data_IF_256985388418
#
_entry.id   IF_256985388418
#
_cell.length_a   1.000
_cell.length_b   1.000
_cell.length_c   1.000
_cell.angle_alpha   90.00
_cell.angle_beta   90.00
_cell.angle_gamma   90.00
#
_symmetry.space_group_name_H-M   'P 1'
#
loop_
_entity.id
_entity.type
_entity.pdbx_description
1 polymer ?
#
# COMPACT_ATOMS: atom_id res chain seq x y z
N UNK A 1 2.48 -14.10 -30.53
CA UNK A 1 2.81 -13.50 -29.07
C UNK A 1 3.42 -14.75 -27.96
N UNK A 2 4.39 -14.76 -27.70
CA UNK A 2 5.10 -15.78 -27.00
C UNK A 2 4.14 -16.05 -25.72
N UNK A 3 3.75 -17.59 -25.88
CA UNK A 3 3.06 -18.06 -24.81
C UNK A 3 4.22 -18.36 -23.48
N UNK A 4 4.81 -17.63 -22.83
CA UNK A 4 5.54 -17.50 -21.94
C UNK A 4 4.26 -17.08 -20.60
N UNK A 5 4.52 -17.88 -19.81
CA UNK A 5 4.55 -17.63 -18.12
C UNK A 5 4.79 -16.58 -17.80
N UNK A 6 3.94 -15.96 -16.69
CA UNK A 6 4.78 -14.43 -16.11
C UNK A 6 5.94 -14.82 -15.48
N UNK A 7 6.42 -15.83 -14.82
CA UNK A 7 7.88 -16.11 -14.50
C UNK A 7 8.70 -16.22 -15.14
N UNK A 8 8.20 -16.91 -16.79
CA UNK A 8 9.52 -16.98 -17.68
C UNK A 8 9.82 -15.77 -18.76
N UNK A 9 8.94 -14.77 -18.24
CA UNK A 9 9.10 -13.63 -18.77
C UNK A 9 9.45 -12.56 -18.20
N UNK A 10 9.53 -12.80 -16.78
CA UNK A 10 10.34 -11.73 -15.92
C UNK A 10 11.74 -12.21 -15.83
N UNK A 11 12.03 -13.64 -16.32
CA UNK A 11 13.32 -14.71 -15.90
C UNK A 11 14.20 -13.85 -17.07
N UNK A 12 13.70 -13.53 -18.20
CA UNK A 12 14.18 -13.63 -19.74
C UNK A 12 15.88 -12.43 -19.63
N UNK A 13 15.97 -11.71 -18.75
CA UNK A 13 16.85 -10.79 -18.58
C UNK A 13 17.18 -11.02 -16.85
N UNK A 14 18.40 -10.90 -16.89
CA UNK A 14 19.26 -11.08 -15.46
C UNK A 14 20.34 -9.49 -15.43
N UNK A 15 20.61 -9.10 -13.73
CA UNK A 15 21.43 -7.80 -14.17
C UNK A 15 22.20 -8.64 -13.20
N UNK A 16 23.53 -7.72 -13.37
CA UNK A 16 24.10 -7.88 -12.17
C UNK A 16 23.99 -7.26 -10.65
N UNK A 17 24.04 -7.96 -9.83
CA UNK A 17 23.89 -7.37 -8.37
C UNK A 17 25.15 -6.46 -8.42
N UNK A 18 24.70 -5.29 -8.20
CA UNK A 18 25.55 -3.87 -7.55
C UNK A 18 25.26 -3.75 -6.28
N UNK A 19 26.90 -3.67 -5.39
CA UNK A 19 26.68 -3.24 -4.06
C UNK A 19 25.86 -4.02 -3.19
N UNK A 20 26.00 -5.39 -3.49
CA UNK A 20 25.07 -6.65 -2.79
C UNK A 20 25.31 -6.36 -0.72
N UNK A 21 25.79 -5.72 -0.19
CA UNK A 21 25.76 -5.41 1.53
C UNK A 21 25.17 -4.23 1.36
N UNK A 22 25.11 -3.12 0.80
CA UNK A 22 24.54 -1.91 0.78
C UNK A 22 22.89 -2.11 1.26
N UNK A 23 22.67 -1.94 2.79
CA UNK A 23 21.02 -1.81 3.29
C UNK A 23 20.26 -0.65 2.16
N UNK A 24 19.23 -1.75 2.04
CA UNK A 24 18.47 -0.70 1.44
C UNK A 24 16.83 -1.15 2.19
N UNK A 25 16.06 0.22 1.98
CA UNK A 25 14.62 0.29 2.45
C UNK A 25 13.74 0.35 1.41
N UNK A 26 12.97 -0.52 1.08
CA UNK A 26 11.98 -0.42 -0.16
C UNK A 26 10.73 0.16 0.82
N UNK A 27 10.56 1.48 -0.18
CA UNK A 27 9.42 2.19 0.13
C UNK A 27 8.04 2.45 -0.19
N UNK A 28 7.79 1.31 -0.67
CA UNK A 28 6.72 0.90 -2.01
C UNK A 28 6.49 -0.48 -2.19
N UNK A 29 5.82 -1.09 -1.80
CA UNK A 29 5.52 -2.68 -2.67
C UNK A 29 3.92 -2.58 -1.90
N UNK A 30 2.91 -3.54 -2.23
CA UNK A 30 1.80 -4.09 -2.71
C UNK A 30 1.75 -5.98 -2.37
N UNK A 31 0.39 -5.83 -1.59
CA UNK A 31 0.38 -7.11 -1.34
C UNK A 31 -0.94 -7.36 -1.75
N UNK A 32 -1.12 -8.32 -2.88
CA UNK A 32 -2.62 -8.62 -3.91
C UNK A 32 -2.93 -10.33 -3.54
N UNK A 33 -4.00 -10.91 -2.53
CA UNK A 33 -4.09 -11.69 -2.20
C UNK A 33 -4.87 -12.77 -3.53
N UNK A 34 -4.92 -12.06 -4.50
CA UNK A 34 -5.24 -12.46 -5.94
C UNK A 34 -6.65 -12.48 -5.86
N UNK A 35 -7.55 -12.47 -7.04
CA UNK A 35 -8.68 -12.51 -7.36
C UNK A 35 -8.97 -13.48 -8.45
N UNK A 36 -9.82 -13.92 -8.92
CA UNK A 36 -10.75 -14.78 -10.10
C UNK A 36 -9.22 -14.11 -11.73
N UNK A 37 -9.15 -13.14 -11.26
CA UNK A 37 -8.59 -12.55 -12.83
C UNK A 37 -7.53 -11.82 -12.48
N UNK A 38 -7.15 -11.75 -11.20
CA UNK A 38 -5.44 -11.32 -10.83
C UNK A 38 -4.53 -12.00 -10.21
N UNK A 39 -3.14 -11.95 -10.43
CA UNK A 39 -2.58 -12.70 -10.46
C UNK A 39 -2.31 -12.73 -8.44
N UNK A 40 -1.89 -13.33 -7.43
CA UNK A 40 -1.72 -13.11 -6.02
C UNK A 40 0.06 -12.47 -6.18
N UNK A 41 0.14 -11.98 -5.02
CA UNK A 41 1.35 -11.60 -4.32
C UNK A 41 1.58 -11.08 -3.23
N UNK A 42 1.96 -12.50 -2.47
CA UNK A 42 1.90 -12.00 -1.00
C UNK A 42 3.48 -11.97 -0.40
N UNK A 43 3.09 -12.09 1.15
CA UNK A 43 4.63 -11.98 1.48
C UNK A 43 5.82 -13.56 1.43
N UNK A 44 5.58 -14.16 0.84
CA UNK A 44 6.04 -15.15 -0.40
C UNK A 44 6.60 -14.86 -1.49
N UNK A 45 6.21 -13.86 -2.01
CA UNK A 45 6.53 -13.77 -3.39
C UNK A 45 7.43 -12.33 -3.11
N UNK A 46 6.68 -11.39 -2.41
CA UNK A 46 8.01 -10.24 -1.51
C UNK A 46 9.07 -10.66 -1.18
N UNK A 47 9.24 -11.43 -0.10
CA UNK A 47 10.51 -12.44 0.04
C UNK A 47 11.75 -13.14 -1.37
N UNK A 48 10.42 -13.10 -2.53
CA UNK A 48 11.47 -13.84 -3.37
C UNK A 48 12.29 -12.95 -4.03
N UNK A 49 11.37 -11.65 -4.08
CA UNK A 49 11.88 -10.56 -4.86
C UNK A 49 13.21 -10.22 -4.06
N UNK A 50 13.00 -9.26 -2.96
CA UNK A 50 13.78 -9.14 -2.02
C UNK A 50 14.98 -9.49 -1.57
N UNK A 51 14.80 -11.01 -1.96
CA UNK A 51 16.00 -11.68 -1.39
C UNK A 51 16.61 -12.32 -3.15
N UNK A 52 16.49 -11.52 -3.57
CA UNK A 52 16.79 -12.09 -5.27
C UNK A 52 18.39 -11.53 -5.05
N UNK A 53 18.88 -10.58 -4.28
CA UNK A 53 20.50 -10.44 -3.77
C UNK A 53 20.76 -9.35 -3.66
N UNK A 54 20.01 -8.14 -3.54
CA UNK A 54 20.31 -7.18 -2.89
C UNK A 54 19.72 -7.44 -1.00
N UNK A 55 20.34 -6.27 -0.65
CA UNK A 55 20.57 -6.27 0.70
C UNK A 55 19.10 -5.30 1.09
N UNK A 56 18.12 -6.14 1.11
CA UNK A 56 16.54 -5.18 1.04
C UNK A 56 16.47 -5.53 2.41
N UNK A 57 16.59 -4.84 3.71
CA UNK A 57 15.84 -5.25 5.07
C UNK A 57 14.91 -4.98 5.58
N UNK A 58 14.19 -3.73 5.10
CA UNK A 58 12.82 -3.25 5.37
C UNK A 58 11.87 -2.78 4.31
N UNK A 59 10.30 -3.66 4.26
CA UNK A 59 9.75 -2.66 3.25
C UNK A 59 8.61 -1.73 4.09
N UNK A 60 8.10 -0.90 2.80
CA UNK A 60 6.82 0.02 3.34
C UNK A 60 5.86 -0.57 2.77
N UNK A 61 4.64 -0.93 2.88
CA UNK A 61 3.38 -1.61 2.80
C UNK A 61 2.24 -0.18 2.03
N UNK A 62 2.12 0.00 1.15
CA UNK A 62 1.36 1.14 0.44
C UNK A 62 -0.17 0.57 -0.14
N UNK A 63 -1.10 1.28 0.18
CA UNK A 63 -2.75 0.87 0.08
C UNK A 63 -2.88 0.07 -1.45
N UNK A 64 -3.67 -0.72 -1.83
CA UNK A 64 -4.10 -0.94 -3.15
C UNK A 64 -5.66 -1.64 -3.08
N UNK A 65 -6.16 -1.14 -2.76
CA UNK A 65 -7.67 -1.23 -1.61
C UNK A 65 -8.13 -2.75 -1.82
N UNK A 66 -7.17 -3.58 -1.31
CA UNK A 66 -7.68 -4.77 -1.05
C UNK A 66 -7.91 -5.57 0.17
N UNK A 67 -8.11 -6.54 0.66
CA UNK A 67 -8.92 -6.78 1.85
C UNK A 67 -9.62 -5.75 3.00
N UNK A 68 -10.48 -4.70 1.71
CA UNK A 68 -11.61 -3.91 2.88
C UNK A 68 -12.48 -4.60 3.70
N UNK A 69 -12.61 -4.22 4.82
CA UNK A 69 -14.28 -4.81 5.52
C UNK A 69 -15.71 -4.69 4.48
N UNK A 70 -16.66 -5.05 5.20
CA UNK A 70 -17.97 -4.91 4.60
C UNK A 70 -18.74 -4.66 5.42
N UNK A 71 -18.45 -3.44 6.35
CA UNK A 71 -19.24 -2.75 7.04
C UNK A 71 -20.23 -1.57 6.34
N UNK A 72 -21.64 -1.27 7.65
CA UNK A 72 -22.60 -0.67 6.95
C UNK A 72 -21.63 0.84 6.80
N UNK A 73 -21.09 1.23 7.52
CA UNK A 73 -20.28 2.16 7.43
C UNK A 73 -18.67 2.19 6.79
N UNK A 74 -19.06 2.79 5.59
CA UNK A 74 -18.40 2.63 4.38
C UNK A 74 -16.66 2.86 5.04
N UNK A 75 -16.88 4.23 5.68
CA UNK A 75 -15.71 4.97 5.78
C UNK A 75 -14.52 4.24 6.47
N UNK A 76 -15.08 3.41 7.25
CA UNK A 76 -14.31 2.64 8.21
C UNK A 76 -13.43 1.07 7.37
N UNK A 77 -13.94 0.86 6.25
CA UNK A 77 -14.08 -0.43 5.07
C UNK A 77 -12.30 -0.76 4.81
N UNK A 78 -11.59 0.61 4.58
CA UNK A 78 -10.19 0.67 3.95
C UNK A 78 -9.16 0.07 5.29
N UNK A 79 -10.24 0.15 6.76
CA UNK A 79 -9.21 -0.44 8.26
C UNK A 79 -8.95 -1.77 7.65
N UNK A 80 -9.47 -2.42 7.27
CA UNK A 80 -9.38 -3.57 6.54
C UNK A 80 -7.85 -4.48 6.03
N UNK A 81 -8.00 -3.38 4.94
CA UNK A 81 -6.65 -3.44 4.31
C UNK A 81 -5.28 -3.37 5.50
N UNK A 82 -5.34 -2.22 6.40
CA UNK A 82 -4.65 -2.33 7.31
C UNK A 82 -4.28 -3.45 8.46
N UNK A 83 -5.36 -4.00 8.69
CA UNK A 83 -5.45 -5.20 9.12
C UNK A 83 -4.93 -6.85 9.14
N UNK A 84 -5.16 -6.61 7.45
CA UNK A 84 -4.60 -8.05 6.71
C UNK A 84 -3.29 -7.40 6.85
N UNK A 85 -2.72 -6.22 6.20
CA UNK A 85 -0.85 -6.18 6.18
C UNK A 85 -0.16 -6.29 7.59
N UNK A 86 -1.00 -6.03 8.49
CA UNK A 86 -0.58 -5.53 9.80
C UNK A 86 0.27 -7.49 10.25
N UNK A 87 -1.34 -8.61 9.97
CA UNK A 87 -0.75 -9.91 10.24
C UNK A 87 0.36 -10.31 9.35
N UNK A 88 0.34 -10.02 7.80
CA UNK A 88 1.63 -10.61 7.18
C UNK A 88 2.86 -9.62 8.06
N UNK A 89 2.97 -8.44 8.05
CA UNK A 89 3.79 -7.49 8.67
C UNK A 89 4.54 -8.38 10.30
N UNK A 90 3.64 -9.10 11.05
CA UNK A 90 3.78 -9.57 12.01
C UNK A 90 4.33 -10.90 11.93
N UNK A 91 4.33 -11.78 10.78
CA UNK A 91 4.75 -13.04 10.03
C UNK A 91 6.66 -12.62 9.65
N UNK A 92 5.98 -11.39 9.04
CA UNK A 92 7.29 -11.00 7.98
C UNK A 92 8.85 -10.62 9.57
N UNK A 93 8.27 -10.25 10.31
CA UNK A 93 8.97 -9.75 11.53
C UNK A 93 9.85 -11.20 12.29
N UNK A 94 9.20 -11.87 12.18
CA UNK A 94 9.50 -13.63 12.79
C UNK A 94 10.24 -13.88 12.39
N UNK A 95 10.72 -13.42 11.03
CA UNK A 95 11.48 -14.17 9.83
C UNK A 95 13.05 -12.88 9.84
N UNK A 96 14.33 -13.50 10.68
CA UNK A 96 15.14 -12.40 10.67
C UNK A 96 15.86 -12.72 9.53
N UNK A 97 15.98 -13.61 9.23
CA UNK A 97 16.63 -13.64 7.38
C UNK A 97 16.39 -13.04 6.44
N UNK A 98 14.48 -12.72 6.41
CA UNK A 98 14.12 -11.66 5.17
C UNK A 98 13.81 -10.65 5.61
N UNK A 99 13.09 -9.93 4.53
CA UNK A 99 13.16 -8.79 4.52
C UNK A 99 11.49 -8.22 5.83
N UNK A 100 11.87 -7.40 6.58
CA UNK A 100 10.25 -7.28 7.36
C UNK A 100 9.60 -6.20 6.62
N UNK A 101 8.51 -6.47 6.69
CA UNK A 101 7.33 -5.12 6.67
C UNK A 101 7.26 -4.27 7.72
N UNK A 102 7.54 -3.01 7.80
CA UNK A 102 7.75 -1.65 8.72
C UNK A 102 7.31 -0.83 8.70
N UNK A 103 6.68 -0.53 7.96
CA UNK A 103 5.38 0.32 7.92
C UNK A 103 3.95 0.13 6.81
N UNK A 104 2.96 0.78 7.10
CA UNK A 104 1.62 0.61 6.62
C UNK A 104 1.34 2.15 6.06
N UNK A 105 1.55 2.16 4.58
CA UNK A 105 0.30 3.59 4.31
C UNK A 105 -0.89 3.00 3.54
N UNK A 106 -2.00 3.73 4.79
CA UNK A 106 -3.29 2.52 4.85
C UNK A 106 -4.24 3.32 3.34
N UNK A 107 -5.53 3.75 3.59
CA UNK A 107 -6.47 4.57 2.80
C UNK A 107 -7.28 5.52 3.75
N UNK A 108 -7.67 6.27 3.45
CA UNK A 108 -8.90 7.62 3.82
C UNK A 108 -8.97 8.05 3.21
N UNK A 109 -10.39 8.07 2.94
CA UNK A 109 -11.62 9.25 2.00
C UNK A 109 -11.04 10.62 3.00
N UNK A 110 -10.43 11.32 2.69
CA UNK A 110 -10.49 12.65 2.80
C UNK A 110 -11.29 13.55 2.46
N UNK A 111 -12.24 13.48 1.67
CA UNK A 111 -13.39 14.24 1.19
C UNK A 111 -13.94 14.04 2.54
N UNK A 112 -13.97 13.13 3.65
CA UNK A 112 -14.47 13.25 5.34
C UNK A 112 -14.26 14.54 5.43
N UNK A 113 -13.02 15.16 5.61
CA UNK A 113 -12.71 16.67 6.13
C UNK A 113 -12.08 16.41 7.36
N UNK A 114 -12.91 17.16 8.26
CA UNK A 114 -12.34 17.00 9.83
C UNK A 114 -12.81 15.39 10.14
N UNK A 115 -13.89 14.60 9.70
CA UNK A 115 -14.27 13.55 10.13
C UNK A 115 -13.22 11.92 9.93
N UNK A 116 -12.05 12.60 8.92
CA UNK A 116 -11.03 11.49 9.01
C UNK A 116 -10.14 11.25 10.21
N UNK A 117 -10.44 11.84 11.05
CA UNK A 117 -9.56 11.74 12.66
C UNK A 117 -10.17 10.87 13.08
N UNK A 118 -11.68 9.97 13.12
CA UNK A 118 -12.06 9.00 13.25
C UNK A 118 -11.73 7.37 12.75
N UNK A 119 -11.24 7.56 11.66
CA UNK A 119 -10.95 6.30 10.34
C UNK A 119 -9.53 6.63 10.34
N UNK A 120 -8.42 7.99 10.92
CA UNK A 120 -7.00 7.59 10.86
C UNK A 120 -6.61 6.64 12.92
N UNK A 121 -7.22 7.50 13.91
CA UNK A 121 -8.07 6.83 14.83
C UNK A 121 -7.98 4.83 15.00
N UNK A 122 -9.04 4.78 14.24
CA UNK A 122 -8.98 3.67 13.72
C UNK A 122 -8.31 2.32 13.45
N UNK A 123 -7.17 2.93 12.00
CA UNK A 123 -5.91 2.63 11.30
C UNK A 123 -5.49 2.67 12.38
N UNK A 124 -5.06 3.48 13.19
CA UNK A 124 -3.59 3.50 14.13
C UNK A 124 -4.00 2.48 15.25
N UNK A 125 -5.19 2.02 15.73
CA UNK A 125 -5.89 0.96 17.11
C UNK A 125 -5.43 0.01 16.18
N UNK A 126 -5.41 -0.30 15.00
CA UNK A 126 -5.46 -2.00 13.95
C UNK A 126 -3.98 -1.73 14.33
N UNK A 127 -3.12 -1.12 13.13
CA UNK A 127 -1.84 -1.13 12.59
C UNK A 127 -1.01 -0.35 13.54
N UNK A 128 -1.32 0.00 14.91
CA UNK A 128 -0.23 0.17 15.64
C UNK A 128 1.22 1.14 15.30
N UNK A 129 2.31 0.74 16.22
CA UNK A 129 3.50 1.15 15.29
C UNK A 129 3.14 1.46 13.84
N UNK A 130 3.15 0.19 13.16
CA UNK A 130 3.11 0.27 11.29
C UNK A 130 2.24 1.27 10.56
N UNK A 131 1.26 1.38 11.09
CA UNK A 131 0.77 2.92 10.62
C UNK A 131 1.40 3.69 10.47
N UNK A 132 1.59 4.59 9.47
CA UNK A 132 2.59 5.53 9.44
C UNK A 132 1.58 6.36 8.37
N UNK A 133 0.86 6.46 7.73
CA UNK A 133 -0.32 7.46 7.31
C UNK A 133 -0.80 6.75 5.90
N UNK A 134 -1.43 7.75 4.93
CA UNK A 134 -2.37 7.12 4.38
C UNK A 134 -1.56 7.73 2.73
N UNK A 135 -2.61 7.03 1.51
CA UNK A 135 -2.40 7.44 0.43
C UNK A 135 -4.00 7.34 -0.03
N UNK A 136 -4.45 8.67 -0.94
CA UNK A 136 -5.15 8.70 -1.83
C UNK A 136 -5.19 8.93 -3.32
N UNK A 137 -4.60 8.35 -3.79
CA UNK A 137 -4.99 7.95 -5.10
C UNK A 137 -6.03 9.26 -6.01
N UNK A 138 -5.07 10.51 -6.69
CA UNK A 138 -5.97 11.22 -7.40
C UNK A 138 -5.70 11.39 -8.70
N UNK A 139 -4.80 10.22 -9.29
CA UNK A 139 -4.57 10.33 -11.10
C UNK A 139 -5.99 10.93 -11.26
N UNK A 140 -6.47 11.90 -12.01
CA UNK A 140 -7.65 11.94 -13.04
C UNK A 140 -7.34 12.39 -14.29
N UNK A 141 -7.82 12.20 -15.51
CA UNK A 141 -8.21 12.58 -16.73
C UNK A 141 -9.36 12.67 -17.33
N UNK A 142 -9.92 13.68 -18.40
CA UNK A 142 -11.44 13.96 -18.60
C UNK A 142 -11.20 13.01 -19.71
N UNK A 143 -10.72 12.42 -20.72
CA UNK A 143 -10.76 11.56 -21.52
C UNK A 143 -11.06 9.99 -20.95
N UNK A 144 -12.51 9.39 -21.05
CA UNK A 144 -12.79 8.32 -21.23
C UNK A 144 -11.84 7.02 -21.02
N UNK A 145 -11.29 7.77 -22.10
CA UNK A 145 -10.22 6.05 -22.38
C UNK A 145 -9.13 5.83 -21.71
N UNK A 146 -8.70 7.14 -21.18
CA UNK A 146 -7.95 6.62 -19.69
C UNK A 146 -8.54 6.30 -18.33
N UNK A 147 -8.30 5.20 -17.57
CA UNK A 147 -9.04 5.15 -16.14
C UNK A 147 -8.35 6.09 -15.12
N UNK A 148 -9.22 6.43 -14.28
CA UNK A 148 -8.93 7.28 -13.23
C UNK A 148 -8.29 6.12 -12.38
N UNK A 149 -7.46 6.62 -11.07
CA UNK A 149 -7.52 6.16 -9.99
C UNK A 149 -8.59 5.32 -9.24
N UNK A 150 -8.22 4.51 -8.19
CA UNK A 150 -8.71 3.60 -7.97
C UNK A 150 -9.42 3.91 -6.57
N UNK A 151 -9.52 5.46 -6.30
CA UNK A 151 -10.54 5.98 -5.17
C UNK A 151 -11.23 6.80 -6.17
N UNK A 152 -12.16 6.77 -7.03
CA UNK A 152 -13.02 7.70 -7.95
C UNK A 152 -12.74 9.19 -7.65
N UNK A 153 -10.85 9.55 -8.41
CA UNK A 153 -10.70 10.41 -7.84
C UNK A 153 -11.64 11.66 -9.00
N UNK A 154 -11.17 12.86 -9.22
CA UNK A 154 -12.56 13.85 -9.90
C UNK A 154 -11.12 15.09 -10.22
N UNK A 155 -11.48 15.74 -11.18
CA UNK A 155 -10.81 17.25 -11.10
C UNK A 155 -10.83 17.81 -10.09
N UNK A 156 -9.34 18.34 -9.77
CA UNK A 156 -8.70 19.42 -8.73
C UNK A 156 -8.93 18.82 -7.47
N UNK A 157 -9.28 17.44 -7.15
CA UNK A 157 -9.18 16.63 -5.77
C UNK A 157 -8.93 16.70 -4.87
N UNK A 158 -7.41 17.27 -4.91
CA UNK A 158 -6.48 17.87 -3.76
C UNK A 158 -6.83 19.74 -3.61
N UNK A 159 -7.69 20.11 -4.64
CA UNK A 159 -7.82 21.29 -4.22
C UNK A 159 -9.60 21.59 -3.26
N UNK A 160 -9.94 20.64 -3.23
CA UNK A 160 -11.39 20.63 -2.98
C UNK A 160 -11.17 21.44 -1.29
N UNK A 161 -11.95 21.84 -0.83
CA UNK A 161 -11.90 22.47 0.64
C UNK A 161 -11.78 21.39 1.76
N UNK A 162 -12.84 19.91 1.72
CA UNK A 162 -12.75 18.73 2.69
C UNK A 162 -11.60 17.98 2.20
N UNK A 163 -11.25 17.95 1.40
CA UNK A 163 -9.53 17.28 1.16
C UNK A 163 -8.72 18.00 1.78
N UNK A 164 -8.47 19.49 1.88
CA UNK A 164 -7.85 20.16 2.78
C UNK A 164 -7.93 19.86 4.01
N UNK A 165 -9.47 20.24 4.67
CA UNK A 165 -9.50 20.21 6.09
C UNK A 165 -9.32 18.56 6.34
N UNK A 166 -8.79 17.53 5.76
CA UNK A 166 -8.55 15.95 5.93
C UNK A 166 -6.96 16.13 5.49
N UNK A 167 -6.31 16.63 5.25
CA UNK A 167 -4.81 16.90 5.49
C UNK A 167 -4.59 17.40 6.30
N UNK A 168 -5.34 18.93 6.55
CA UNK A 168 -4.70 19.44 7.65
C UNK A 168 -5.07 18.73 9.54
N UNK A 169 -6.36 17.73 9.51
CA UNK A 169 -6.20 16.65 10.30
C UNK A 169 -4.68 15.88 10.83
N UNK A 170 -4.37 14.64 9.23
CA UNK A 170 -3.76 14.26 8.68
C UNK A 170 -2.52 14.73 9.72
N UNK A 171 -2.11 15.93 9.20
CA UNK A 171 -0.74 16.64 9.67
C UNK A 171 -0.75 16.69 10.59
N UNK A 172 -1.51 17.21 11.61
CA UNK A 172 -1.87 17.41 12.94
C UNK A 172 -1.62 16.67 14.16
N UNK A 173 -2.11 15.23 13.55
CA UNK A 173 -1.86 13.73 13.93
C UNK A 173 -0.53 13.91 13.83
N UNK A 174 0.36 13.96 12.62
CA UNK A 174 2.32 13.44 12.42
C UNK A 174 2.58 11.99 11.52
N UNK A 175 0.74 12.20 10.76
CA UNK A 175 1.08 11.06 9.85
C UNK A 175 1.79 11.84 7.92
N UNK A 176 1.98 10.71 7.70
CA UNK A 176 2.23 11.12 6.02
C UNK A 176 1.44 11.06 5.02
N UNK A 177 1.23 11.50 3.70
CA UNK A 177 0.65 11.53 2.66
C UNK A 177 1.48 11.02 2.02
#
# INVERSE_FOLDING_TARGET
MSNLSQAEWLAQISEEIIDPKQRIIDPHHHLWPGSKEGNQYLLNDLWADTGSGHNVTNTVFIDCSQGYWKLEDAALNPVGETEFVKELADVSKADPDQATISGIVGHVDMLLGFEVERVLEKHLAVGQELFKGIRHAGGWDPHSNVRNSHHDACEGLYLLPNFLDGLQTLTKLGYVF
#
